data_IF_443317043792
#
_entry.id   IF_443317043792
#
_cell.length_a   1.000
_cell.length_b   1.000
_cell.length_c   1.000
_cell.angle_alpha   90.00
_cell.angle_beta   90.00
_cell.angle_gamma   90.00
#
_symmetry.space_group_name_H-M   'P 1'
#
loop_
_entity.id
_entity.type
_entity.pdbx_description
1 polymer ?
#
# COMPACT_ATOMS: atom_id res chain seq x y z
N UNK A 1 -9.30 45.92 30.73
CA UNK A 1 -9.62 45.21 29.37
C UNK A 1 -10.89 45.49 28.60
N UNK A 2 -11.12 45.69 27.53
CA UNK A 2 -12.52 45.75 26.99
C UNK A 2 -13.11 43.85 26.93
N UNK A 3 -13.62 43.50 26.69
CA UNK A 3 -14.52 42.47 26.84
C UNK A 3 -14.13 41.42 25.36
N UNK A 4 -13.86 42.37 24.47
CA UNK A 4 -13.07 41.83 22.99
C UNK A 4 -11.17 41.43 23.01
N UNK A 5 -10.62 42.58 23.99
CA UNK A 5 -9.49 42.10 24.58
C UNK A 5 -9.00 40.90 25.18
N UNK A 6 -9.98 40.84 26.47
CA UNK A 6 -10.30 39.31 26.84
C UNK A 6 -10.05 38.01 25.80
N UNK A 7 -11.27 38.32 25.13
CA UNK A 7 -11.62 37.09 23.97
C UNK A 7 -10.43 37.03 23.23
N UNK A 8 -9.84 38.05 23.15
CA UNK A 8 -8.74 37.74 22.04
C UNK A 8 -6.88 36.87 22.81
N UNK A 9 -6.76 37.76 23.59
CA UNK A 9 -6.10 37.12 24.76
C UNK A 9 -6.08 35.84 25.02
N UNK A 10 -7.71 35.06 25.35
CA UNK A 10 -7.77 33.81 25.73
C UNK A 10 -7.63 32.92 24.23
N UNK A 11 -8.05 33.69 22.93
CA UNK A 11 -7.18 32.95 22.07
C UNK A 11 -6.56 33.07 21.39
N UNK A 12 -5.78 34.11 22.06
CA UNK A 12 -3.85 33.75 21.91
C UNK A 12 -3.44 32.33 22.63
N UNK A 13 -4.04 32.57 24.16
CA UNK A 13 -3.41 31.67 24.51
C UNK A 13 -3.72 30.18 24.68
N UNK A 14 -5.31 29.72 23.84
CA UNK A 14 -5.37 28.91 23.63
C UNK A 14 -4.85 28.18 21.98
N UNK A 15 -4.60 29.32 21.32
CA UNK A 15 -3.82 28.97 19.76
C UNK A 15 -2.51 28.56 20.51
N UNK A 16 -1.56 29.13 21.77
CA UNK A 16 -0.32 28.78 22.04
C UNK A 16 0.02 27.41 22.83
N UNK A 17 -1.35 27.03 23.46
CA UNK A 17 -1.54 25.71 24.60
C UNK A 17 -1.85 24.77 22.71
N UNK A 18 -2.63 24.90 22.24
CA UNK A 18 -2.50 23.90 21.05
C UNK A 18 -1.01 23.84 20.43
N UNK A 19 -0.66 25.36 20.23
CA UNK A 19 1.12 24.67 19.21
C UNK A 19 2.30 24.23 19.97
N UNK A 20 2.09 24.86 21.56
CA UNK A 20 3.28 24.02 22.03
C UNK A 20 2.69 22.19 23.05
N UNK A 21 1.40 21.94 23.21
CA UNK A 21 1.06 20.97 23.31
C UNK A 21 1.97 20.27 24.91
N UNK A 22 1.74 21.24 25.57
CA UNK A 22 2.29 20.94 26.81
C UNK A 22 2.32 19.85 27.98
N UNK A 23 1.04 19.39 27.30
CA UNK A 23 0.56 17.73 28.16
C UNK A 23 0.70 16.93 26.95
N UNK A 24 0.83 17.08 25.74
CA UNK A 24 1.35 15.87 25.06
C UNK A 24 -0.03 15.20 24.99
N UNK A 25 -1.35 16.14 24.45
CA UNK A 25 -2.62 15.57 23.54
C UNK A 25 -2.86 14.97 22.57
N UNK A 26 -1.55 15.82 21.65
CA UNK A 26 -1.83 15.48 20.40
C UNK A 26 -1.74 14.25 19.89
N UNK A 27 -2.62 13.73 19.08
CA UNK A 27 -2.46 12.45 18.42
C UNK A 27 -0.80 11.83 17.84
N UNK A 28 0.23 13.23 18.07
CA UNK A 28 1.32 12.66 17.37
C UNK A 28 2.50 13.22 18.15
N UNK A 29 1.86 13.17 19.55
CA UNK A 29 2.69 14.01 20.46
C UNK A 29 3.95 13.58 20.59
N UNK A 30 3.94 11.28 21.14
CA UNK A 30 4.18 10.48 20.92
C UNK A 30 5.42 9.90 19.56
N UNK A 31 5.03 11.03 18.56
CA UNK A 31 5.87 10.42 17.20
C UNK A 31 7.38 10.86 17.28
N UNK A 32 7.83 9.95 17.48
CA UNK A 32 9.83 10.88 17.75
C UNK A 32 10.20 11.35 15.98
N UNK A 33 10.78 12.78 16.48
CA UNK A 33 11.29 13.24 14.75
C UNK A 33 10.32 13.69 13.97
N UNK A 34 8.70 14.07 14.75
CA UNK A 34 7.84 14.19 13.26
C UNK A 34 7.82 15.15 12.84
N UNK A 35 8.15 15.25 11.56
CA UNK A 35 8.30 16.20 10.43
C UNK A 35 6.80 16.34 9.40
N UNK A 36 6.12 17.30 9.17
CA UNK A 36 5.62 17.64 8.18
C UNK A 36 5.69 17.99 7.07
N UNK A 37 4.87 17.39 6.19
CA UNK A 37 5.28 18.00 4.81
C UNK A 37 4.18 18.50 3.91
N UNK A 38 4.61 19.34 2.84
CA UNK A 38 3.21 20.07 2.54
C UNK A 38 2.18 19.09 1.61
N UNK A 39 1.21 19.41 1.58
CA UNK A 39 0.22 18.28 0.65
C UNK A 39 -0.51 19.63 -0.24
N UNK A 40 0.04 19.66 -1.26
CA UNK A 40 -1.12 20.29 -2.59
C UNK A 40 -1.97 19.26 -3.23
N UNK A 41 -3.17 19.70 -2.03
CA UNK A 41 -4.87 19.32 -2.34
C UNK A 41 -5.01 20.27 -3.55
N UNK A 42 -5.69 19.03 -4.34
CA UNK A 42 -6.50 19.63 -5.58
C UNK A 42 -7.42 20.63 -5.28
N UNK A 43 -7.84 21.98 -6.23
CA UNK A 43 -8.81 23.02 -6.25
C UNK A 43 -10.17 22.07 -5.66
N UNK A 44 -10.92 22.49 -5.00
CA UNK A 44 -12.13 21.87 -4.50
C UNK A 44 -13.46 21.83 -5.67
N UNK A 45 -12.56 22.56 -6.76
CA UNK A 45 -13.84 22.96 -8.43
C UNK A 45 -13.36 21.54 -9.11
N UNK A 46 -11.90 20.87 -9.18
CA UNK A 46 -11.95 19.50 -9.40
C UNK A 46 -12.57 18.51 -8.63
N UNK A 47 -13.15 18.47 -7.43
CA UNK A 47 -13.28 17.49 -6.77
C UNK A 47 -14.50 16.97 -7.18
N UNK A 48 -14.83 15.31 -7.99
CA UNK A 48 -16.33 14.89 -9.03
C UNK A 48 -17.28 15.21 -7.22
N UNK A 49 -18.80 15.71 -7.67
CA UNK A 49 -19.82 15.81 -7.05
C UNK A 49 -20.63 14.43 -7.63
N UNK A 50 -19.80 14.02 -8.46
CA UNK A 50 -21.12 12.71 -9.16
C UNK A 50 -21.30 11.87 -7.97
N UNK A 51 -22.23 11.32 -7.55
CA UNK A 51 -22.94 10.45 -6.43
C UNK A 51 -23.40 8.96 -7.38
N UNK A 52 -22.68 7.98 -6.92
CA UNK A 52 -23.00 6.78 -7.32
C UNK A 52 -24.49 6.58 -7.28
N UNK A 53 -25.64 6.60 -8.20
CA UNK A 53 -26.68 6.96 -8.55
C UNK A 53 -27.60 5.61 -7.37
N UNK A 54 -27.27 4.35 -8.27
CA UNK A 54 -27.59 3.18 -7.96
C UNK A 54 -27.21 2.14 -6.42
N UNK A 55 -26.50 3.03 -5.68
CA UNK A 55 -25.86 2.59 -5.05
C UNK A 55 -25.05 1.31 -4.92
N UNK A 56 -24.47 0.92 -6.16
CA UNK A 56 -23.91 -0.63 -6.81
C UNK A 56 -23.25 -1.08 -5.55
N UNK A 57 -22.52 -0.31 -4.38
CA UNK A 57 -21.64 -0.93 -3.07
C UNK A 57 -22.59 -1.24 -2.40
N UNK A 58 -24.05 -0.46 -1.86
CA UNK A 58 -25.11 -1.09 -0.88
C UNK A 58 -25.60 -2.70 -1.77
N UNK A 59 -25.48 -3.16 -2.52
CA UNK A 59 -25.86 -4.24 -3.44
C UNK A 59 -24.53 -5.74 -3.36
N UNK A 60 -23.88 -5.67 -2.87
CA UNK A 60 -22.57 -6.63 -2.43
C UNK A 60 -23.40 -7.21 -1.56
N UNK A 61 -22.66 -8.81 -1.91
CA UNK A 61 -23.18 -9.67 -0.61
C UNK A 61 -21.73 -9.88 -0.18
N UNK A 62 -22.11 -10.07 1.27
CA UNK A 62 -20.88 -9.92 2.29
C UNK A 62 -20.43 -11.98 2.09
N UNK A 63 -18.94 -12.28 1.56
CA UNK A 63 -18.69 -13.59 1.35
C UNK A 63 -17.88 -13.88 2.96
N UNK A 64 -17.58 -14.97 3.48
CA UNK A 64 -16.76 -15.35 4.01
C UNK A 64 -16.29 -14.33 5.64
N UNK A 65 -17.00 -13.92 6.04
CA UNK A 65 -17.47 -13.11 6.92
C UNK A 65 -16.41 -14.08 8.16
N UNK A 66 -15.76 -13.27 9.36
CA UNK A 66 -14.90 -13.69 10.14
C UNK A 66 -14.42 -15.12 9.91
N UNK A 67 -14.09 -15.71 8.43
CA UNK A 67 -13.22 -16.98 8.29
C UNK A 67 -11.64 -16.54 7.83
N UNK A 68 -11.59 -15.45 7.72
CA UNK A 68 -9.98 -14.76 7.67
C UNK A 68 -9.95 -13.14 8.00
N UNK A 69 -8.21 -13.23 8.72
CA UNK A 69 -8.36 -12.15 9.15
C UNK A 69 -7.10 -11.03 8.84
N UNK A 70 -7.86 -9.69 8.07
CA UNK A 70 -6.80 -8.57 7.30
C UNK A 70 -6.71 -9.23 5.71
N UNK A 71 -7.55 -9.83 5.40
CA UNK A 71 -7.85 -9.89 3.54
C UNK A 71 -6.92 -8.37 3.66
N UNK A 72 -6.31 -8.04 1.75
CA UNK A 72 -5.88 -7.21 1.31
C UNK A 72 -6.14 -6.71 -0.07
N UNK A 73 -4.95 -7.91 -0.79
CA UNK A 73 -5.40 -7.85 -2.31
C UNK A 73 -6.45 -8.76 -2.84
N UNK A 74 -7.22 -8.97 -3.50
CA UNK A 74 -7.82 -10.47 -4.30
C UNK A 74 -7.04 -10.40 -5.89
N UNK A 75 -6.62 -11.75 -5.63
CA UNK A 75 -6.61 -12.55 -7.11
C UNK A 75 -7.31 -14.00 -7.59
N UNK A 76 -7.21 -13.99 -8.70
CA UNK A 76 -7.43 -15.15 -9.37
C UNK A 76 -6.21 -15.82 -10.03
N UNK A 77 -6.30 -17.05 -10.03
CA UNK A 77 -5.16 -17.19 -11.19
C UNK A 77 -5.94 -17.54 -12.51
N UNK A 78 -4.51 -18.12 -13.69
CA UNK A 78 -5.30 -17.99 -14.76
C UNK A 78 -6.04 -19.10 -14.87
N UNK A 79 -6.64 -19.98 -14.24
CA UNK A 79 -7.37 -21.16 -14.29
C UNK A 79 -9.05 -20.55 -13.38
N UNK A 80 -9.12 -19.65 -13.32
CA UNK A 80 -10.43 -18.97 -13.05
C UNK A 80 -10.05 -19.24 -11.05
N UNK A 81 -9.29 -20.10 -10.92
CA UNK A 81 -9.63 -20.93 -8.75
C UNK A 81 -9.00 -19.47 -8.45
N UNK A 82 -9.85 -19.78 -7.08
CA UNK A 82 -9.79 -18.71 -6.19
C UNK A 82 -10.58 -18.23 -5.08
N UNK A 83 -11.06 -17.13 -4.68
CA UNK A 83 -9.86 -15.88 -4.81
C UNK A 83 -9.02 -16.34 -3.81
N UNK A 84 -7.60 -16.04 -4.04
CA UNK A 84 -6.39 -15.82 -3.26
C UNK A 84 -6.16 -14.61 -2.53
N UNK A 85 -5.87 -14.33 -1.21
CA UNK A 85 -5.56 -13.11 -0.73
C UNK A 85 -4.53 -13.26 0.50
N UNK A 86 -3.31 -12.57 0.52
CA UNK A 86 -2.62 -11.96 1.56
C UNK A 86 -3.20 -11.89 2.86
N UNK A 87 -3.04 -12.04 4.36
CA UNK A 87 -3.57 -12.01 5.55
C UNK A 87 -2.12 -12.08 6.67
N UNK A 88 -3.37 -11.18 8.12
CA UNK A 88 -2.85 -10.68 9.02
C UNK A 88 -1.40 -11.14 9.13
N UNK A 89 -1.38 -12.33 9.23
CA UNK A 89 -0.54 -13.46 9.80
C UNK A 89 0.57 -13.64 8.97
N UNK A 90 0.60 -13.00 7.81
CA UNK A 90 2.12 -13.28 6.75
C UNK A 90 1.63 -14.11 5.73
N UNK A 91 0.57 -15.26 5.56
CA UNK A 91 0.15 -16.21 4.63
C UNK A 91 -0.22 -15.15 3.55
N UNK A 92 -0.70 -16.08 2.26
CA UNK A 92 -1.32 -15.86 1.38
C UNK A 92 -2.06 -17.27 1.32
N UNK A 93 -3.80 -17.35 1.58
CA UNK A 93 -4.49 -18.05 1.64
C UNK A 93 -4.96 -18.20 0.41
N UNK A 94 -5.50 -19.20 -0.13
CA UNK A 94 -6.69 -19.24 -1.40
C UNK A 94 -7.75 -20.32 -0.80
N UNK A 95 -8.80 -20.14 -1.60
CA UNK A 95 -10.56 -20.73 -1.23
C UNK A 95 -10.42 -21.71 -2.27
N UNK A 96 -10.22 -23.09 -2.04
CA UNK A 96 -10.49 -24.09 -3.36
C UNK A 96 -12.17 -24.39 -3.22
N UNK A 97 -13.42 -23.72 -2.94
CA UNK A 97 -14.58 -23.58 -2.94
C UNK A 97 -15.28 -23.89 -2.14
N UNK A 98 -14.64 -24.94 -1.05
CA UNK A 98 -14.95 -25.14 -0.04
C UNK A 98 -14.22 -24.56 1.78
N UNK A 99 -12.88 -24.60 1.65
CA UNK A 99 -12.48 -24.03 2.63
C UNK A 99 -11.31 -23.72 2.58
N UNK A 100 -10.65 -22.02 3.10
CA UNK A 100 -8.82 -21.70 2.60
C UNK A 100 -8.15 -22.53 3.28
N UNK A 101 -7.02 -22.79 2.46
CA UNK A 101 -6.01 -23.36 2.39
C UNK A 101 -4.85 -22.38 2.33
N UNK A 102 -3.79 -23.14 2.81
CA UNK A 102 -2.35 -22.14 3.10
C UNK A 102 -2.06 -22.27 1.17
N UNK A 103 -1.70 -21.30 0.93
CA UNK A 103 -1.07 -21.32 -0.34
C UNK A 103 0.58 -20.78 -0.50
N UNK A 104 1.15 -19.42 0.54
CA UNK A 104 2.27 -19.24 0.12
C UNK A 104 2.57 -18.36 1.66
N UNK A 105 3.93 -18.06 1.53
CA UNK A 105 4.47 -17.72 2.63
C UNK A 105 5.59 -16.79 2.12
N UNK A 106 5.55 -15.62 2.46
CA UNK A 106 6.95 -14.51 2.15
C UNK A 106 7.90 -14.92 2.91
N UNK A 107 7.67 -14.80 4.15
CA UNK A 107 9.14 -15.04 5.34
C UNK A 107 9.31 -16.49 5.20
N UNK A 108 10.72 -16.70 5.16
CA UNK A 108 11.30 -17.93 5.85
C UNK A 108 11.53 -18.68 7.09
N UNK A 109 11.45 -17.23 8.12
CA UNK A 109 11.74 -17.17 9.34
C UNK A 109 10.77 -17.35 10.68
N UNK A 110 9.44 -17.52 9.94
CA UNK A 110 8.25 -18.13 10.49
C UNK A 110 8.01 -18.81 11.74
N UNK A 111 7.85 -18.46 13.18
CA UNK A 111 7.60 -19.67 14.01
C UNK A 111 6.15 -19.17 14.92
N UNK A 112 6.05 -19.78 15.38
CA UNK A 112 5.21 -19.81 16.73
C UNK A 112 4.78 -18.27 16.98
N UNK A 113 5.44 -16.94 16.79
CA UNK A 113 4.52 -16.20 16.93
C UNK A 113 3.73 -15.58 15.95
N UNK A 114 4.02 -16.44 14.94
CA UNK A 114 3.13 -15.70 13.46
C UNK A 114 1.92 -16.69 13.37
N UNK A 115 1.63 -17.60 14.18
CA UNK A 115 0.64 -18.24 14.69
C UNK A 115 -0.95 -17.65 14.56
N UNK A 116 -1.76 -18.22 14.07
CA UNK A 116 -3.49 -17.23 14.11
C UNK A 116 -3.79 -16.55 15.79
N UNK A 117 -3.83 -15.05 15.73
CA UNK A 117 -3.97 -14.67 17.01
C UNK A 117 -5.44 -14.24 16.76
N UNK A 118 -6.42 -13.48 18.20
CA UNK A 118 -7.78 -13.26 18.33
C UNK A 118 -7.91 -11.75 17.02
N UNK A 119 -6.47 -11.18 17.02
CA UNK A 119 -7.22 -9.63 16.22
C UNK A 119 -6.09 -9.42 14.74
N UNK A 120 -6.75 -8.93 14.34
CA UNK A 120 -5.54 -8.33 13.34
C UNK A 120 -4.60 -7.01 13.58
N UNK A 121 -4.57 -6.54 14.60
CA UNK A 121 -3.98 -5.35 15.57
C UNK A 121 -2.46 -6.25 15.94
N UNK A 122 -3.08 -7.31 17.02
CA UNK A 122 -1.95 -8.28 17.42
C UNK A 122 -0.85 -9.03 16.57
N UNK A 123 -0.91 -8.68 15.09
CA UNK A 123 0.06 -9.38 14.57
C UNK A 123 1.06 -8.24 14.33
N UNK A 124 0.63 -6.87 14.27
CA UNK A 124 1.40 -5.43 14.32
C UNK A 124 3.02 -5.63 14.78
N UNK A 125 2.89 -6.12 15.36
CA UNK A 125 4.33 -5.99 16.79
C UNK A 125 5.37 -7.03 15.53
N UNK A 126 4.68 -7.84 14.75
CA UNK A 126 5.70 -8.96 14.56
C UNK A 126 5.77 -9.31 13.03
N UNK A 127 4.79 -8.56 12.38
CA UNK A 127 4.97 -8.35 10.41
C UNK A 127 5.78 -8.67 10.09
N UNK A 128 7.25 -7.67 10.34
CA UNK A 128 8.21 -7.32 10.07
C UNK A 128 8.92 -8.58 9.99
N UNK A 129 8.29 -9.89 10.67
CA UNK A 129 9.19 -11.05 11.21
C UNK A 129 8.20 -12.26 10.44
N UNK A 130 7.09 -12.20 10.32
CA UNK A 130 6.01 -12.52 9.65
C UNK A 130 6.09 -12.61 8.27
N UNK A 131 6.40 -11.60 7.90
CA UNK A 131 5.42 -10.84 6.41
C UNK A 131 4.66 -10.18 6.99
N UNK A 132 3.93 -9.52 5.34
CA UNK A 132 2.56 -8.82 5.33
C UNK A 132 2.15 -8.99 3.62
N UNK A 133 1.74 -9.51 2.88
CA UNK A 133 1.75 -9.58 1.77
C UNK A 133 0.42 -8.58 1.36
N UNK A 134 0.65 -7.62 0.49
CA UNK A 134 -0.51 -6.75 0.70
C UNK A 134 -1.16 -6.62 -1.04
N UNK A 135 -0.45 -6.76 -1.87
CA UNK A 135 -0.72 -7.02 -3.10
C UNK A 135 -0.21 -8.36 -3.94
N UNK A 136 -1.09 -8.86 -4.42
CA UNK A 136 -1.50 -9.92 -5.19
C UNK A 136 -0.94 -10.08 -6.94
N UNK A 137 -0.34 -10.61 -7.65
CA UNK A 137 -0.57 -10.67 -9.23
C UNK A 137 -0.29 -11.67 -9.48
N UNK A 138 -1.13 -12.83 -10.78
CA UNK A 138 -0.84 -13.29 -10.81
C UNK A 138 -0.31 -13.43 -12.72
N UNK A 139 0.93 -13.92 -13.16
CA UNK A 139 1.37 -13.83 -14.85
C UNK A 139 0.34 -14.95 -15.01
N UNK A 140 -0.19 -14.63 -16.27
CA UNK A 140 -1.37 -15.03 -17.14
C UNK A 140 -0.28 -16.46 -17.84
N UNK A 141 0.74 -16.06 -18.13
CA UNK A 141 1.49 -17.19 -18.94
C UNK A 141 1.73 -18.37 -18.24
N UNK A 142 2.44 -18.03 -16.77
CA UNK A 142 3.26 -18.80 -16.12
C UNK A 142 2.04 -19.53 -15.11
N UNK A 143 1.30 -18.88 -14.74
CA UNK A 143 0.56 -19.28 -13.35
C UNK A 143 1.47 -18.33 -12.08
N UNK A 144 2.57 -18.06 -12.19
CA UNK A 144 3.40 -17.82 -11.46
C UNK A 144 2.66 -16.50 -10.26
N UNK A 145 2.70 -16.30 -9.16
CA UNK A 145 2.02 -15.14 -8.17
C UNK A 145 3.27 -14.39 -7.68
N UNK A 146 3.23 -13.37 -7.90
CA UNK A 146 3.88 -12.03 -7.91
C UNK A 146 3.22 -11.28 -6.66
N UNK A 147 3.92 -11.59 -5.58
CA UNK A 147 3.59 -10.85 -4.47
C UNK A 147 4.18 -9.53 -3.63
N UNK A 148 3.67 -8.44 -3.15
CA UNK A 148 3.93 -7.27 -2.19
C UNK A 148 4.01 -7.38 -1.32
N UNK A 149 5.00 -7.70 -0.08
CA UNK A 149 5.06 -7.64 1.17
C UNK A 149 5.52 -6.59 1.31
N UNK A 150 4.83 -6.29 2.50
CA UNK A 150 4.84 -4.92 2.89
C UNK A 150 6.34 -4.48 4.07
N UNK A 151 6.68 -5.84 4.47
CA UNK A 151 8.07 -5.91 5.55
C UNK A 151 9.37 -5.94 4.27
N UNK A 152 9.17 -7.34 3.14
CA UNK A 152 9.96 -8.18 2.85
C UNK A 152 10.32 -7.84 1.38
N UNK A 153 9.83 -6.69 0.72
CA UNK A 153 9.96 -6.10 -0.56
C UNK A 153 8.93 -7.28 -1.67
N UNK A 154 9.52 -7.42 -3.01
CA UNK A 154 8.98 -7.80 -3.98
C UNK A 154 9.45 -9.66 -3.91
N UNK A 155 8.19 -10.64 -4.04
CA UNK A 155 8.26 -12.13 -4.04
C UNK A 155 7.54 -12.53 -5.30
N UNK A 156 8.03 -13.90 -5.57
CA UNK A 156 7.13 -14.60 -6.25
C UNK A 156 7.43 -15.98 -5.69
N UNK A 157 6.23 -16.83 -6.71
CA UNK A 157 5.79 -18.11 -5.71
C UNK A 157 5.32 -18.99 -6.88
N UNK A 158 5.69 -20.22 -7.55
CA UNK A 158 4.76 -20.91 -8.27
C UNK A 158 3.94 -21.12 -7.97
N UNK A 159 3.28 -21.78 -9.22
CA UNK A 159 1.50 -22.22 -9.00
C UNK A 159 1.37 -23.46 -7.95
N UNK A 160 2.34 -24.17 -7.70
CA UNK A 160 2.29 -24.92 -6.22
C UNK A 160 2.39 -24.05 -5.47
N UNK A 161 2.30 -23.07 -4.82
CA UNK A 161 2.85 -22.31 -3.98
C UNK A 161 3.99 -22.56 -2.95
N UNK A 162 3.84 -22.62 -1.78
CA UNK A 162 4.93 -23.10 -1.05
C UNK A 162 5.77 -21.76 -0.32
N UNK A 163 7.15 -21.52 -0.07
CA UNK A 163 7.79 -20.42 0.31
C UNK A 163 7.96 -19.42 -1.15
N UNK A 164 7.52 -18.35 -0.38
CA UNK A 164 8.10 -17.13 -1.81
C UNK A 164 9.88 -16.84 -2.10
N UNK A 165 10.20 -16.80 -3.47
CA UNK A 165 11.49 -16.47 -3.28
C UNK A 165 11.63 -15.23 -3.65
N UNK A 166 12.46 -14.39 -3.01
CA UNK A 166 12.67 -12.86 -2.76
C UNK A 166 13.17 -12.70 -4.62
N UNK A 167 12.74 -11.36 -5.12
CA UNK A 167 13.24 -11.06 -6.06
C UNK A 167 13.71 -9.30 -6.00
N UNK A 168 13.04 -8.57 -5.10
CA UNK A 168 13.62 -7.21 -4.56
C UNK A 168 13.80 -6.76 -3.26
N UNK A 169 14.74 -6.61 -2.43
CA UNK A 169 14.42 -6.28 -0.97
C UNK A 169 15.31 -4.72 -1.22
N UNK A 170 15.75 -3.89 -2.22
CA UNK A 170 16.60 -2.51 -1.85
C UNK A 170 16.39 -2.07 -4.11
N UNK A 171 16.55 -0.59 -3.69
CA UNK A 171 16.40 -0.45 -5.18
C UNK A 171 17.55 1.28 -4.41
N UNK A 172 18.99 1.50 -5.37
CA UNK A 172 19.98 2.00 -5.66
C UNK A 172 20.11 2.30 -4.22
N UNK A 173 20.22 1.27 -3.52
CA UNK A 173 20.85 1.56 -1.78
C UNK A 173 20.26 1.66 -0.91
N UNK A 174 18.70 1.89 -1.08
CA UNK A 174 17.99 2.04 -0.32
C UNK A 174 16.53 1.31 -0.40
N UNK A 175 16.51 0.55 0.88
CA UNK A 175 16.05 -0.90 1.38
C UNK A 175 13.99 -0.27 0.70
N UNK A 176 13.60 -1.35 0.58
CA UNK A 176 11.84 -1.02 0.57
C UNK A 176 11.56 -1.40 2.44
N UNK A 177 10.69 -0.48 2.22
CA UNK A 177 10.21 -0.49 3.48
C UNK A 177 8.75 -0.87 3.61
N UNK A 178 8.12 -0.39 2.48
CA UNK A 178 6.46 -0.50 2.42
C UNK A 178 6.08 -0.50 1.86
N UNK A 179 6.46 -1.78 0.70
CA UNK A 179 6.43 -2.29 -0.45
C UNK A 179 4.36 -2.17 -0.83
N UNK A 180 3.42 -2.30 -1.13
CA UNK A 180 2.18 -2.20 -1.09
C UNK A 180 1.53 -2.75 -2.57
N UNK A 181 1.38 -1.80 -3.49
CA UNK A 181 0.71 -2.93 -4.66
C UNK A 181 1.28 -3.19 -6.11
N UNK A 182 0.68 -4.46 -6.71
CA UNK A 182 1.84 -4.07 -8.04
C UNK A 182 0.81 -4.69 -9.22
N UNK A 183 1.58 -4.19 -10.27
CA UNK A 183 0.73 -4.87 -11.41
C UNK A 183 1.76 -5.28 -12.42
N UNK A 184 1.74 -6.30 -13.33
CA UNK A 184 2.54 -7.49 -14.58
C UNK A 184 1.78 -6.71 -15.85
N UNK A 185 3.15 -7.00 -16.60
CA UNK A 185 2.73 -6.45 -18.18
C UNK A 185 3.34 -7.71 -19.23
N UNK A 186 2.56 -7.75 -20.15
CA UNK A 186 2.73 -9.20 -21.16
C UNK A 186 3.84 -9.35 -21.56
N UNK A 187 5.24 -7.97 -21.22
CA UNK A 187 6.19 -8.43 -21.45
C UNK A 187 7.48 -8.88 -20.00
N UNK A 188 6.71 -8.75 -19.27
CA UNK A 188 7.26 -10.09 -17.77
C UNK A 188 7.92 -8.47 -16.77
N UNK A 189 7.71 -7.08 -17.24
CA UNK A 189 7.95 -6.31 -16.19
C UNK A 189 7.05 -6.29 -15.06
N UNK A 190 7.52 -6.31 -13.95
CA UNK A 190 6.70 -5.73 -12.76
C UNK A 190 6.69 -4.14 -12.18
N UNK A 191 5.70 -3.44 -11.96
CA UNK A 191 5.50 -2.04 -12.07
C UNK A 191 5.18 -2.26 -10.54
N UNK A 192 5.59 -1.75 -9.59
CA UNK A 192 4.90 -1.78 -7.94
C UNK A 192 5.40 -0.69 -7.47
N UNK A 193 4.67 -0.31 -5.98
CA UNK A 193 5.00 0.96 -5.31
C UNK A 193 5.58 0.77 -4.16
N UNK A 194 6.07 1.34 -3.58
CA UNK A 194 6.70 1.61 -2.01
C UNK A 194 6.07 2.75 -1.53
N UNK A 195 5.65 2.44 -0.96
CA UNK A 195 4.75 3.82 -0.28
C UNK A 195 5.48 4.33 0.64
N UNK A 196 6.85 3.85 1.72
CA UNK A 196 7.59 4.73 1.87
C UNK A 196 8.95 4.28 2.17
N UNK A 197 9.92 4.84 1.83
CA UNK A 197 11.32 4.33 2.38
C UNK A 197 11.73 4.48 3.82
N UNK A 198 11.05 5.87 4.92
CA UNK A 198 11.36 5.57 6.22
C UNK A 198 10.35 4.91 7.47
N UNK A 199 9.09 4.99 7.12
CA UNK A 199 8.41 3.87 7.86
C UNK A 199 7.87 3.04 6.84
N UNK A 200 7.40 1.81 8.26
CA UNK A 200 6.83 0.65 7.47
C UNK A 200 5.44 0.77 7.88
N UNK A 201 4.71 0.02 7.90
CA UNK A 201 3.39 -0.45 7.90
C UNK A 201 3.31 -0.28 8.63
N UNK A 202 3.63 -0.93 10.07
CA UNK A 202 3.20 -0.90 11.51
C UNK A 202 2.69 0.59 11.73
N UNK A 203 3.72 1.63 11.06
CA UNK A 203 3.88 2.99 11.30
C UNK A 203 3.59 3.60 10.05
N UNK A 204 2.30 3.16 9.50
CA UNK A 204 1.44 3.77 8.21
C UNK A 204 0.80 5.17 8.77
N UNK A 205 0.58 5.24 10.10
CA UNK A 205 -0.30 6.46 10.87
C UNK A 205 0.75 7.88 10.44
N UNK A 206 1.96 7.51 11.01
CA UNK A 206 3.38 8.53 10.87
C UNK A 206 3.31 8.78 9.95
N UNK A 207 3.69 7.93 8.46
CA UNK A 207 3.39 8.02 6.79
C UNK A 207 2.19 9.12 7.04
N UNK A 208 0.83 8.56 6.98
CA UNK A 208 -0.27 9.72 6.99
C UNK A 208 -0.27 11.06 7.45
N UNK A 209 0.09 10.88 8.51
CA UNK A 209 0.31 12.23 9.44
C UNK A 209 1.32 13.18 9.14
N UNK A 210 2.65 12.52 8.40
CA UNK A 210 4.02 13.08 8.22
C UNK A 210 3.84 14.10 7.04
N UNK A 211 2.71 13.39 5.90
CA UNK A 211 2.58 13.39 4.68
C UNK A 211 3.44 13.04 3.84
N UNK A 212 5.00 12.63 4.68
CA UNK A 212 5.94 12.59 4.04
C UNK A 212 6.60 11.71 2.54
N UNK A 213 7.17 12.36 1.53
CA UNK A 213 7.07 12.08 0.16
C UNK A 213 8.14 11.37 -0.50
N UNK A 214 8.48 10.45 0.64
CA UNK A 214 9.89 9.26 0.56
C UNK A 214 9.25 8.02 -0.70
N UNK A 215 7.70 7.91 -1.14
CA UNK A 215 7.37 7.43 -2.11
C UNK A 215 8.08 7.17 -3.22
N UNK A 216 7.71 5.75 -3.80
CA UNK A 216 8.29 5.26 -5.37
C UNK A 216 7.44 4.23 -5.83
N UNK A 217 7.36 4.75 -7.06
CA UNK A 217 7.03 3.96 -8.53
C UNK A 217 7.87 3.05 -8.83
N UNK A 218 8.34 1.60 -8.77
CA UNK A 218 9.08 0.67 -9.16
C UNK A 218 9.08 0.04 -10.31
N UNK A 219 10.13 -0.52 -11.13
CA UNK A 219 9.97 -1.41 -12.30
C UNK A 219 11.10 -2.63 -12.02
N UNK A 220 10.18 -3.54 -11.94
CA UNK A 220 11.78 -4.85 -11.91
C UNK A 220 11.48 -5.98 -13.97
N UNK A 221 12.28 -6.18 -14.01
CA UNK A 221 12.03 -6.84 -15.43
C UNK A 221 12.43 -7.76 -15.02
N UNK A 222 11.58 -9.23 -15.30
CA UNK A 222 11.54 -10.45 -14.90
C UNK A 222 13.10 -11.05 -15.64
N UNK A 223 13.57 -11.07 -17.28
CA UNK A 223 14.74 -10.95 -17.77
C UNK A 223 15.59 -10.79 -17.38
N UNK A 224 15.79 -9.42 -17.13
CA UNK A 224 17.70 -8.76 -17.15
C UNK A 224 17.63 -8.96 -15.45
N UNK A 225 16.25 -8.72 -14.75
CA UNK A 225 16.59 -9.03 -12.88
C UNK A 225 17.09 -7.59 -12.54
N UNK A 226 16.54 -6.18 -13.29
CA UNK A 226 17.03 -5.62 -13.05
C UNK A 226 15.95 -4.24 -12.35
N UNK A 227 15.85 -3.51 -11.67
CA UNK A 227 15.37 -2.52 -11.10
C UNK A 227 15.02 -1.35 -11.14
N UNK A 228 14.27 -0.48 -11.66
CA UNK A 228 14.79 1.16 -12.06
C UNK A 228 13.21 1.56 -11.10
N UNK A 229 13.66 2.98 -10.61
CA UNK A 229 12.42 4.07 -9.91
C UNK A 229 12.46 4.95 -11.46
N UNK A 230 10.71 4.32 -11.53
CA UNK A 230 9.57 5.50 -12.78
C UNK A 230 9.54 7.11 -12.06
N UNK A 231 9.12 6.88 -10.63
CA UNK A 231 9.09 8.08 -10.20
C UNK A 231 9.04 8.03 -8.82
N UNK A 232 9.48 9.54 -8.23
CA UNK A 232 10.22 9.65 -6.60
C UNK A 232 9.31 10.38 -5.80
N UNK A 233 9.47 10.71 -4.83
CA UNK A 233 8.71 11.73 -4.26
C UNK A 233 7.22 12.02 -4.07
N UNK A 234 6.76 10.83 -3.94
CA UNK A 234 5.29 10.30 -3.88
C UNK A 234 4.99 10.14 -2.37
N UNK A 235 3.53 11.08 -2.42
CA UNK A 235 3.24 10.65 -1.01
C UNK A 235 2.02 10.19 -0.75
N UNK A 236 2.69 8.53 0.04
CA UNK A 236 2.00 7.51 0.31
C UNK A 236 1.18 7.02 -1.06
N UNK A 237 2.60 6.30 -1.81
CA UNK A 237 1.88 5.30 -3.10
C UNK A 237 1.16 4.27 -2.67
N UNK A 238 -0.29 4.10 -2.68
CA UNK A 238 -0.95 2.54 -2.28
C UNK A 238 -0.58 1.25 -3.46
N UNK A 239 -1.55 1.82 -4.24
CA UNK A 239 -2.05 0.81 -5.55
C UNK A 239 -1.23 1.19 -6.78
N UNK A 240 -1.49 0.58 -7.58
CA UNK A 240 -0.85 0.38 -9.14
C UNK A 240 -1.49 -0.29 -10.21
N UNK A 241 -2.39 -0.12 -10.87
CA UNK A 241 -2.78 -0.62 -11.85
C UNK A 241 -2.24 -0.12 -13.38
N UNK A 242 -1.94 -1.39 -14.09
CA UNK A 242 -1.59 -0.98 -16.11
C UNK A 242 -2.94 -0.93 -16.33
N UNK A 243 -2.89 0.14 -17.53
CA UNK A 243 -4.03 -0.33 -18.44
C UNK A 243 -4.32 -1.52 -19.10
N UNK A 244 -5.00 -1.94 -19.60
CA UNK A 244 -5.70 -3.37 -20.77
C UNK A 244 -4.81 -3.06 -21.93
N UNK A 245 -4.14 -2.04 -22.76
CA UNK A 245 -3.40 -1.73 -23.45
C UNK A 245 -1.91 -1.75 -23.29
N UNK A 246 -1.35 -1.44 -21.97
CA UNK A 246 0.12 -1.17 -21.92
C UNK A 246 0.50 -0.13 -21.77
N UNK A 247 -0.46 1.01 -22.70
CA UNK A 247 -0.03 2.54 -22.99
C UNK A 247 0.32 3.03 -21.91
N UNK A 248 0.03 3.09 -20.43
CA UNK A 248 -0.08 3.69 -19.37
C UNK A 248 -0.07 2.67 -17.98
N UNK A 249 -0.06 3.16 -16.79
CA UNK A 249 -0.32 2.80 -15.69
C UNK A 249 -0.76 4.07 -14.76
N UNK A 250 -1.69 3.54 -14.15
CA UNK A 250 -2.30 4.82 -12.53
C UNK A 250 -2.01 4.00 -11.75
N UNK A 251 -1.45 4.87 -10.59
CA UNK A 251 -1.49 4.85 -9.27
C UNK A 251 -1.77 5.94 -8.57
N UNK A 252 -1.74 5.23 -7.30
CA UNK A 252 -2.74 6.53 -6.21
C UNK A 252 -1.68 7.33 -5.66
N UNK A 253 -1.68 8.19 -4.85
CA UNK A 253 -0.99 9.15 -3.71
C UNK A 253 -1.82 9.32 -2.75
N UNK A 254 -1.89 8.34 -1.47
CA UNK A 254 -3.19 8.42 -0.54
C UNK A 254 -3.21 9.96 0.48
N UNK A 255 -2.20 10.35 0.33
CA UNK A 255 -1.98 11.77 1.39
C UNK A 255 -3.03 12.60 0.49
N UNK A 256 -2.32 13.34 -0.34
CA UNK A 256 -3.79 14.24 -1.66
C UNK A 256 -4.52 13.70 -2.09
N UNK A 257 -4.66 12.48 -2.17
CA UNK A 257 -6.06 11.98 -2.44
C UNK A 257 -6.74 12.15 -4.08
N UNK A 258 -5.40 11.55 -5.08
CA UNK A 258 -5.26 11.68 -6.59
C UNK A 258 -4.68 10.15 -6.59
N UNK A 259 -5.19 10.17 -8.07
CA UNK A 259 -4.30 8.83 -9.04
C UNK A 259 -3.59 10.24 -10.08
N UNK A 260 -2.52 9.32 -10.42
CA UNK A 260 -1.35 9.86 -11.94
C UNK A 260 -1.28 8.75 -12.45
N UNK A 261 -1.65 9.32 -13.27
CA UNK A 261 -1.06 8.05 -15.10
C UNK A 261 0.73 8.40 -15.48
N UNK A 262 1.31 7.34 -15.42
CA UNK A 262 2.51 7.36 -16.19
C UNK A 262 2.59 6.75 -17.53
N UNK A 263 2.93 7.37 -18.82
CA UNK A 263 2.64 7.14 -20.04
C UNK A 263 3.74 6.30 -20.44
N UNK A 264 3.77 5.12 -20.52
CA UNK A 264 5.01 4.15 -21.48
C UNK A 264 4.82 4.17 -22.92
N UNK A 265 4.76 5.63 -23.15
CA UNK A 265 5.66 5.78 -24.65
C UNK A 265 7.16 5.26 -25.11
N UNK A 266 7.52 4.65 -26.20
CA UNK A 266 8.68 4.23 -26.39
C UNK A 266 9.66 5.53 -26.48
N UNK A 267 10.75 5.65 -25.86
CA UNK A 267 11.73 6.55 -25.49
C UNK A 267 11.36 7.84 -24.82
N UNK A 268 9.95 8.41 -24.28
CA UNK A 268 10.20 9.17 -23.08
C UNK A 268 8.61 8.95 -22.13
N UNK A 269 9.57 8.76 -21.21
CA UNK A 269 8.44 8.85 -19.92
C UNK A 269 7.39 10.14 -19.60
N UNK A 270 6.51 10.59 -19.59
CA UNK A 270 5.74 12.08 -19.24
C UNK A 270 4.75 11.27 -18.12
N UNK A 271 5.05 12.06 -16.67
CA UNK A 271 4.09 11.57 -15.77
C UNK A 271 2.79 13.01 -15.79
N UNK A 272 1.39 12.60 -16.11
CA UNK A 272 0.67 13.63 -15.96
C UNK A 272 -0.31 13.13 -14.64
N UNK A 273 -0.59 14.09 -14.16
CA UNK A 273 -1.86 14.24 -12.94
C UNK A 273 -2.80 14.54 -13.43
N UNK A 274 -3.61 13.58 -13.52
CA UNK A 274 -5.49 13.58 -13.90
C UNK A 274 -5.49 13.54 -11.89
N UNK A 275 -6.44 15.01 -11.67
CA UNK A 275 -7.55 14.38 -10.81
C UNK A 275 -8.62 13.62 -11.51
N UNK A 276 -9.23 12.79 -11.22
CA UNK A 276 -10.00 11.57 -11.24
C UNK A 276 -11.30 12.38 -10.38
#
# INVERSE_FOLDING_TARGET
>A
MTPIGFLGLLFLLLALYCGIDPFKHSAISEFPDFESYKVDLPPWELVPTDRDKDNLLQKSEIKFLNQVQGPESMAFDPLGRGPYTGVADGRVLFWDGQNWKDFAYTSSNRSEICNPKPSPQSYLPNEHICGRPLGLRFDKNTGDLYIADAYLGLFKVGPEGGLATPLVTEVDGVPLRFTNDLDIDDEGNIYFTDSSSKFQRRNFMQLVFSSENSGRLLKYNLYTKETAVLVRNLQFPNGVSLSKDGSFLVFCEGCPGRFACFYMYSNIAVLDLHVL
#
